data_IF_689804929609
#
_entry.id   IF_689804929609
#
_cell.length_a   1.000
_cell.length_b   1.000
_cell.length_c   1.000
_cell.angle_alpha   90.00
_cell.angle_beta   90.00
_cell.angle_gamma   90.00
#
_symmetry.space_group_name_H-M   'P 1'
#
loop_
_entity.id
_entity.type
_entity.pdbx_description
1 polymer ?
#
# COMPACT_ATOMS: atom_id res chain seq x y z
N UNK A 1 -13.62 3.46 11.69
CA UNK A 1 -12.42 3.77 12.81
C UNK A 1 -11.39 4.12 11.97
N UNK A 2 -10.45 5.14 12.34
CA UNK A 2 -9.18 5.79 11.50
C UNK A 2 -8.06 3.97 11.64
N UNK A 3 -7.34 4.18 10.57
CA UNK A 3 -6.74 3.44 10.52
C UNK A 3 -5.75 4.01 11.48
N UNK A 4 -4.65 2.70 12.07
CA UNK A 4 -3.13 3.06 12.52
C UNK A 4 -2.24 3.74 11.80
N UNK A 5 -1.39 4.06 12.90
CA UNK A 5 0.01 5.14 12.26
C UNK A 5 -0.25 4.16 11.26
N UNK A 6 0.62 4.22 9.78
CA UNK A 6 1.15 2.95 9.20
C UNK A 6 2.36 3.73 8.26
N UNK A 7 3.55 3.00 8.23
CA UNK A 7 4.69 3.58 7.48
C UNK A 7 5.23 2.29 6.38
N UNK A 8 5.52 2.24 5.52
CA UNK A 8 6.14 1.13 4.46
C UNK A 8 7.80 1.94 4.21
N UNK A 9 8.86 1.21 4.52
CA UNK A 9 9.93 1.11 4.41
C UNK A 9 10.32 0.40 3.05
N UNK A 10 10.81 0.80 2.43
CA UNK A 10 11.63 -0.22 1.09
C UNK A 10 12.93 -0.05 0.76
N UNK A 11 13.43 -1.08 0.72
CA UNK A 11 15.25 -0.90 0.70
C UNK A 11 15.80 -1.86 -0.41
N UNK A 12 16.29 -1.65 -1.55
CA UNK A 12 17.21 -2.08 -2.52
C UNK A 12 18.18 -3.61 -1.81
N UNK A 13 17.54 -4.46 -2.34
CA UNK A 13 18.50 -6.25 -2.46
C UNK A 13 19.81 -6.42 -2.78
N UNK A 14 19.97 -5.62 -4.17
CA UNK A 14 20.85 -5.41 -4.74
C UNK A 14 21.05 -4.73 -5.71
N UNK A 15 22.00 -4.81 -7.04
CA UNK A 15 22.31 -4.22 -8.25
C UNK A 15 20.69 -4.05 -9.04
N UNK A 16 20.22 -4.94 -8.73
CA UNK A 16 19.03 -5.05 -9.72
C UNK A 16 17.97 -4.26 -9.03
N UNK A 17 17.06 -3.81 -9.83
CA UNK A 17 15.38 -3.22 -9.23
C UNK A 17 14.57 -3.63 -9.30
N UNK A 18 14.31 -5.22 -9.62
CA UNK A 18 13.47 -5.95 -9.75
C UNK A 18 13.07 -6.63 -8.58
N UNK A 19 13.68 -6.61 -7.15
CA UNK A 19 13.52 -7.06 -6.16
C UNK A 19 13.46 -5.92 -4.92
N UNK A 20 12.79 -5.82 -3.98
CA UNK A 20 12.94 -4.84 -3.04
C UNK A 20 12.67 -5.72 -1.70
N UNK A 21 13.07 -5.12 -0.08
CA UNK A 21 12.79 -5.54 0.19
C UNK A 21 11.80 -4.39 1.14
N UNK A 22 10.66 -4.76 2.02
CA UNK A 22 10.17 -3.92 2.19
C UNK A 22 9.85 -4.13 3.87
N UNK A 23 10.01 -3.02 4.44
CA UNK A 23 9.16 -3.24 6.14
C UNK A 23 7.99 -2.34 6.87
N UNK A 24 6.88 -2.70 7.34
CA UNK A 24 6.27 -2.11 8.09
C UNK A 24 6.25 -1.74 9.48
N UNK A 25 5.76 -0.98 9.66
CA UNK A 25 5.69 -0.38 11.49
C UNK A 25 4.53 0.30 11.24
N UNK A 26 3.56 -0.08 12.41
CA UNK A 26 2.59 0.33 12.73
C UNK A 26 1.80 0.46 13.97
N UNK A 27 1.37 1.44 14.56
CA UNK A 27 0.89 2.08 15.44
C UNK A 27 -0.75 1.63 15.88
N UNK A 28 -0.90 0.63 16.82
CA UNK A 28 -2.69 0.57 16.90
C UNK A 28 -3.13 1.84 17.45
N UNK A 29 -3.76 2.61 17.15
CA UNK A 29 -4.05 4.06 17.96
C UNK A 29 -5.21 3.85 18.77
N UNK A 30 -5.83 2.40 18.75
CA UNK A 30 -6.64 2.38 19.80
C UNK A 30 -5.87 2.23 21.09
N UNK A 31 -5.12 1.66 21.30
CA UNK A 31 -4.21 0.28 22.64
C UNK A 31 -3.31 1.97 22.57
N UNK A 32 -2.74 2.81 21.57
CA UNK A 32 -1.75 3.34 22.02
C UNK A 32 -0.18 2.11 22.04
N UNK A 33 -0.37 1.49 21.61
CA UNK A 33 0.91 0.16 20.89
C UNK A 33 1.40 0.11 19.74
N UNK A 34 2.63 -0.09 19.65
CA UNK A 34 3.03 -0.75 18.48
C UNK A 34 3.51 -1.86 18.34
N UNK A 35 2.75 -1.68 17.29
CA UNK A 35 2.62 -3.81 16.65
C UNK A 35 4.21 -3.93 16.27
N UNK A 36 4.18 -5.66 16.18
CA UNK A 36 5.32 -6.21 15.53
C UNK A 36 5.98 -5.91 14.13
N UNK A 37 7.01 -5.21 14.04
CA UNK A 37 7.31 -5.10 12.63
C UNK A 37 7.42 -6.34 11.60
N UNK A 38 6.61 -5.81 10.00
CA UNK A 38 6.00 -7.06 9.59
C UNK A 38 7.27 -6.37 8.26
N UNK A 39 7.76 -7.64 7.79
CA UNK A 39 8.67 -7.01 6.28
C UNK A 39 8.86 -8.45 5.52
N UNK A 40 9.06 -8.17 4.43
CA UNK A 40 9.28 -9.24 3.17
C UNK A 40 9.93 -8.96 2.13
N UNK A 41 9.71 -9.03 0.61
CA UNK A 41 9.92 -8.98 -0.51
C UNK A 41 8.91 -8.35 -1.39
N UNK A 42 9.48 -7.27 -2.17
CA UNK A 42 8.30 -7.06 -3.54
C UNK A 42 8.70 -7.37 -4.26
N UNK A 43 8.56 -7.81 -5.62
CA UNK A 43 9.04 -8.01 -6.67
C UNK A 43 7.97 -7.97 -8.00
N UNK A 44 8.90 -7.59 -9.30
CA UNK A 44 7.97 -6.85 -10.24
C UNK A 44 7.82 -8.60 -11.13
N UNK A 45 5.97 -8.63 -10.93
CA UNK A 45 5.69 -9.61 -11.44
C UNK A 45 5.86 -9.74 -13.23
N UNK A 46 5.53 -8.88 -13.75
CA UNK A 46 6.01 -9.20 -15.39
C UNK A 46 6.97 -8.02 -16.04
N UNK A 47 7.77 -7.86 -16.91
CA UNK A 47 8.05 -6.76 -17.44
C UNK A 47 7.25 -6.09 -18.84
N UNK A 48 6.12 -6.41 -18.80
CA UNK A 48 5.03 -5.83 -20.07
C UNK A 48 4.92 -4.92 -19.77
N UNK A 49 5.21 -4.11 -18.58
CA UNK A 49 5.03 -2.62 -17.86
C UNK A 49 3.85 -2.22 -17.40
N UNK A 50 3.05 -3.66 -17.10
CA UNK A 50 1.40 -3.51 -16.59
C UNK A 50 1.57 -3.56 -15.37
N UNK A 51 2.53 -2.82 -14.64
CA UNK A 51 2.58 -2.13 -13.46
C UNK A 51 2.23 -3.38 -12.50
N UNK A 52 2.42 -4.49 -12.07
CA UNK A 52 2.09 -6.26 -11.22
C UNK A 52 3.26 -6.24 -10.48
N UNK A 53 2.87 -5.97 -8.96
CA UNK A 53 3.72 -6.20 -8.06
C UNK A 53 3.75 -7.70 -7.28
N UNK A 54 4.02 -8.24 -6.64
CA UNK A 54 4.32 -9.80 -5.89
C UNK A 54 4.72 -9.07 -4.64
N UNK A 55 4.12 -9.23 -3.44
CA UNK A 55 3.92 -8.75 -2.01
C UNK A 55 4.90 -10.06 -1.51
N UNK A 56 5.38 -10.59 -1.07
CA UNK A 56 6.38 -11.07 -0.35
C UNK A 56 6.65 -11.56 1.50
N UNK A 57 5.25 -11.56 1.91
CA UNK A 57 5.42 -11.18 3.64
C UNK A 57 6.49 -12.44 4.48
N UNK A 58 7.18 -12.57 5.01
CA UNK A 58 8.32 -13.34 5.60
C UNK A 58 7.46 -14.88 5.97
N UNK A 59 6.18 -14.35 7.12
CA UNK A 59 5.57 -14.87 7.99
C UNK A 59 4.65 -15.49 6.99
N UNK A 60 4.52 -15.72 5.28
CA UNK A 60 3.63 -16.66 4.73
C UNK A 60 3.62 -17.17 3.66
N UNK A 61 3.41 -18.63 3.59
CA UNK A 61 3.62 -19.52 2.05
C UNK A 61 3.27 -18.81 0.98
N UNK A 62 2.57 -17.63 0.93
CA UNK A 62 1.74 -17.08 -0.21
C UNK A 62 1.90 -16.00 -0.60
N UNK A 63 2.17 -15.56 -2.24
CA UNK A 63 2.32 -13.92 -1.87
C UNK A 63 1.00 -13.35 -2.47
N UNK A 64 0.98 -12.01 -1.98
CA UNK A 64 0.12 -11.29 -2.10
C UNK A 64 -0.12 -10.22 -3.96
N UNK A 65 -0.34 -10.44 -5.13
CA UNK A 65 -0.32 -9.48 -6.20
C UNK A 65 -1.32 -8.23 -6.19
N UNK A 66 -0.70 -7.25 -6.56
CA UNK A 66 -1.05 -5.59 -6.73
C UNK A 66 -1.13 -5.55 -7.94
N UNK A 67 -1.78 -4.74 -8.79
CA UNK A 67 -1.49 -3.60 -9.46
C UNK A 67 -0.94 -2.81 -9.51
N UNK A 68 -0.14 -1.88 -9.45
CA UNK A 68 0.05 -0.21 -9.43
C UNK A 68 -0.90 0.30 -10.34
N UNK A 69 -1.80 1.06 -9.90
CA UNK A 69 -2.86 1.91 -10.90
C UNK A 69 -2.58 2.94 -11.05
N UNK A 70 -1.74 3.86 -10.38
CA UNK A 70 -0.66 4.91 -10.59
C UNK A 70 0.46 5.01 -10.09
N UNK A 71 1.10 5.66 -10.07
CA UNK A 71 2.25 6.47 -9.14
C UNK A 71 2.92 7.76 -9.68
N UNK A 72 3.40 8.81 -9.03
CA UNK A 72 4.38 9.46 -8.89
C UNK A 72 5.46 9.11 -8.24
N UNK A 73 6.60 9.15 -8.79
CA UNK A 73 7.95 8.34 -7.93
C UNK A 73 8.48 9.59 -6.68
N UNK A 74 7.80 10.48 -7.12
CA UNK A 74 7.79 11.56 -5.65
C UNK A 74 6.93 11.78 -5.09
N UNK A 75 5.61 11.28 -5.00
CA UNK A 75 4.52 12.22 -4.11
C UNK A 75 3.91 10.78 -3.86
N UNK A 76 3.18 9.74 -4.82
CA UNK A 76 2.67 8.75 -4.25
C UNK A 76 1.85 7.40 -4.83
N UNK A 77 1.18 6.49 -4.24
CA UNK A 77 1.41 5.60 -5.45
C UNK A 77 -0.17 4.75 -4.89
N UNK A 78 -0.80 4.45 -5.78
CA UNK A 78 -2.13 3.75 -5.73
C UNK A 78 -2.01 2.46 -5.74
N UNK A 79 -2.28 1.45 -5.44
CA UNK A 79 -2.11 -0.02 -5.35
C UNK A 79 -3.26 -0.83 -5.14
N UNK A 80 -3.94 -1.52 -6.15
CA UNK A 80 -4.81 -2.30 -5.60
C UNK A 80 -4.55 -3.86 -5.66
N UNK A 81 -5.41 -4.73 -5.29
CA UNK A 81 -5.42 -6.35 -5.36
C UNK A 81 -6.87 -6.82 -5.41
N UNK A 82 -7.62 -7.31 -6.26
CA UNK A 82 -8.88 -8.39 -6.50
C UNK A 82 -8.81 -9.54 -6.36
N UNK A 83 -9.36 -9.92 -6.05
CA UNK A 83 -9.05 -11.30 -5.81
C UNK A 83 -10.68 -12.45 -5.45
N UNK A 84 -11.09 -13.21 -6.49
CA UNK A 84 -12.24 -13.61 -6.15
C UNK A 84 -11.65 -15.02 -4.72
N UNK A 85 -12.52 -15.25 -3.88
CA UNK A 85 -12.46 -15.82 -2.75
C UNK A 85 -13.60 -17.37 -2.99
N UNK A 86 -14.37 -17.17 -4.18
CA UNK A 86 -15.01 -18.11 -4.33
C UNK A 86 -15.81 -17.23 -5.38
N UNK A 87 -17.28 -18.21 -6.15
CA UNK A 87 -17.75 -17.67 -7.15
C UNK A 87 -18.64 -16.48 -6.70
N UNK A 88 -19.04 -16.30 -5.44
CA UNK A 88 -20.21 -15.36 -4.99
C UNK A 88 -19.22 -13.81 -4.53
N UNK A 89 -18.29 -14.22 -3.39
CA UNK A 89 -16.74 -13.45 -2.65
C UNK A 89 -15.94 -12.79 -3.53
N UNK A 90 -15.42 -11.71 -3.61
CA UNK A 90 -14.14 -11.25 -3.51
C UNK A 90 -13.35 -10.65 -2.54
N UNK A 91 -12.44 -10.00 -1.98
CA UNK A 91 -11.39 -10.02 -1.58
C UNK A 91 -10.75 -8.32 -2.35
N UNK A 92 -11.03 -6.84 -1.68
CA UNK A 92 -10.25 -5.80 -2.49
C UNK A 92 -9.65 -5.39 -1.32
N UNK A 93 -8.56 -5.17 -1.60
CA UNK A 93 -7.28 -4.10 -0.90
C UNK A 93 -7.33 -3.30 -1.64
N UNK A 94 -7.34 -1.73 -1.22
CA UNK A 94 -6.56 -0.66 -2.12
C UNK A 94 -5.93 -0.16 -1.11
N UNK A 95 -4.64 0.59 -1.40
CA UNK A 95 -3.38 1.56 -0.49
C UNK A 95 -3.60 2.38 -1.52
N UNK A 96 -3.70 3.59 -1.18
CA UNK A 96 -3.26 4.70 -1.58
C UNK A 96 -2.27 5.80 -0.60
N UNK A 97 -1.23 5.85 -0.84
CA UNK A 97 0.17 5.81 0.35
C UNK A 97 1.02 7.03 -0.36
N UNK A 98 1.62 8.29 0.38
CA UNK A 98 2.30 8.99 0.30
C UNK A 98 3.71 9.13 0.89
N UNK A 99 4.78 9.59 0.13
CA UNK A 99 5.57 10.25 0.70
C UNK A 99 6.14 11.08 1.99
N UNK A 100 4.60 11.88 2.46
CA UNK A 100 4.28 12.70 2.89
C UNK A 100 2.98 12.17 3.89
N UNK A 101 3.18 13.10 5.19
CA UNK A 101 2.18 12.78 6.01
C UNK A 101 0.30 12.79 6.00
N UNK A 102 0.28 13.38 4.51
CA UNK A 102 -0.89 14.42 4.50
C UNK A 102 -0.75 14.10 2.85
N UNK A 103 -1.94 14.07 2.39
CA UNK A 103 -1.81 14.31 0.55
C UNK A 103 -2.13 16.26 0.68
N UNK A 104 -2.01 16.55 -0.54
CA UNK A 104 -1.76 18.08 -0.68
C UNK A 104 -3.06 17.77 -1.65
N UNK A 105 -3.78 18.89 -1.85
CA UNK A 105 -4.98 19.06 -2.68
C UNK A 105 -5.19 18.13 -3.80
N UNK A 106 -3.67 18.51 -4.55
CA UNK A 106 -3.69 18.00 -6.09
C UNK A 106 -3.68 16.64 -6.07
N UNK A 107 -2.63 16.11 -5.08
CA UNK A 107 -2.83 14.42 -4.53
C UNK A 107 -4.03 13.72 -4.50
N UNK A 108 -4.59 14.37 -3.67
CA UNK A 108 -6.07 14.19 -3.35
C UNK A 108 -7.02 13.67 -4.27
N UNK A 109 -7.03 14.91 -5.35
CA UNK A 109 -7.78 14.82 -6.46
C UNK A 109 -7.45 14.32 -7.70
N UNK A 110 -5.95 13.47 -8.05
CA UNK A 110 -5.09 13.14 -8.78
C UNK A 110 -5.56 11.71 -8.33
N UNK A 111 -5.97 10.79 -6.99
CA UNK A 111 -5.87 10.01 -6.61
C UNK A 111 -7.51 9.40 -6.77
N UNK A 112 -8.56 10.55 -6.37
CA UNK A 112 -9.77 10.40 -6.73
C UNK A 112 -9.96 10.05 -8.77
N UNK A 113 -9.38 10.92 -9.27
CA UNK A 113 -9.48 10.41 -10.31
C UNK A 113 -9.40 9.14 -11.48
N UNK A 114 -7.97 8.44 -10.28
CA UNK A 114 -7.46 7.30 -11.20
C UNK A 114 -8.47 6.36 -10.22
N UNK A 115 -8.83 6.36 -8.95
CA UNK A 115 -10.38 5.65 -8.66
C UNK A 115 -11.28 5.64 -9.32
N UNK A 116 -11.83 6.59 -10.34
CA UNK A 116 -12.81 6.75 -11.08
C UNK A 116 -12.93 5.95 -12.14
N UNK A 117 -11.65 6.23 -12.96
CA UNK A 117 -11.56 5.49 -13.68
C UNK A 117 -10.73 4.19 -13.96
N UNK A 118 -10.66 3.39 -13.29
CA UNK A 118 -10.62 2.20 -12.70
C UNK A 118 -12.42 1.55 -12.06
N UNK A 119 -12.98 2.47 -12.03
CA UNK A 119 -14.46 2.00 -11.71
C UNK A 119 -14.13 1.07 -10.23
N UNK A 120 -13.27 2.13 -9.11
CA UNK A 120 -13.21 2.34 -8.01
C UNK A 120 -14.07 3.46 -7.06
N UNK A 121 -14.35 4.38 -7.68
CA UNK A 121 -15.09 5.76 -6.99
C UNK A 121 -16.29 5.25 -5.89
N UNK A 122 -16.60 4.21 -5.53
CA UNK A 122 -17.83 3.82 -4.45
C UNK A 122 -16.81 3.02 -3.49
N UNK A 123 -15.39 2.85 -3.43
CA UNK A 123 -15.05 1.69 -2.51
C UNK A 123 -14.88 2.31 -1.45
N UNK A 124 -15.13 1.85 -0.24
CA UNK A 124 -15.19 2.37 1.02
C UNK A 124 -13.72 2.45 1.68
N UNK A 125 -13.68 3.52 1.72
CA UNK A 125 -11.98 4.07 2.32
C UNK A 125 -11.76 4.71 3.70
N UNK A 126 -10.50 3.80 4.19
CA UNK A 126 -10.49 4.74 5.57
C UNK A 126 -9.14 5.04 5.50
N UNK A 127 -8.87 6.11 6.06
CA UNK A 127 -7.72 7.19 6.60
C UNK A 127 -6.51 6.98 7.26
N UNK A 128 -5.83 6.51 7.07
CA UNK A 128 -4.65 6.36 8.63
C UNK A 128 -4.31 7.96 9.29
N UNK A 129 -4.25 7.69 11.03
CA UNK A 129 -3.52 8.68 11.75
C UNK A 129 -2.19 9.02 11.07
N UNK A 130 -1.74 10.00 10.63
CA UNK A 130 -0.22 10.16 10.10
C UNK A 130 0.10 11.16 10.71
N UNK A 131 -0.01 12.15 12.14
CA UNK A 131 0.34 13.55 12.68
C UNK A 131 1.28 13.03 13.58
N UNK A 132 1.94 14.04 13.49
CA UNK A 132 3.57 13.68 14.39
C UNK A 132 3.71 13.39 15.73
N UNK A 133 2.79 14.07 16.84
CA UNK A 133 2.57 13.90 18.15
C UNK A 133 2.25 11.78 18.11
N UNK A 134 1.07 11.63 17.48
CA UNK A 134 1.05 10.45 17.73
C UNK A 134 1.80 9.05 16.85
N UNK A 135 1.91 9.56 16.01
CA UNK A 135 2.73 8.66 15.43
C UNK A 135 4.18 8.69 15.17
N UNK A 136 4.89 9.47 15.98
CA UNK A 136 6.44 9.52 16.41
C UNK A 136 6.59 8.35 17.33
N UNK A 137 8.00 7.12 16.97
CA UNK A 137 8.68 6.33 17.22
C UNK A 137 9.20 7.23 19.11
#
# INVERSE_FOLDING_TARGET
MPADCQEVGYGSTGPKYNDSTYTVTQKDMKNDKWLPKSSGMVEIASDSGEGIINIKPNNSAESLQFKILAFDSSYYTVDYNCVNINSNYRREILYARSRYRSYTEKEAKLIDEVLKENGLADIKRTYAIQEVIPCSL
#
